data_IF_052946731795
#
_entry.id   IF_052946731795
#
_cell.length_a   1.000
_cell.length_b   1.000
_cell.length_c   1.000
_cell.angle_alpha   90.00
_cell.angle_beta   90.00
_cell.angle_gamma   90.00
#
_symmetry.space_group_name_H-M   'P 1'
#
loop_
_entity.id
_entity.type
_entity.pdbx_description
1 polymer ?
#
# COMPACT_ATOMS: atom_id res chain seq x y z
N UNK A 1 11.20 -4.75 -23.05
CA UNK A 1 11.45 -3.30 -23.07
C UNK A 1 11.89 -2.48 -22.10
N UNK A 2 10.47 -2.92 -21.67
CA UNK A 2 10.00 -2.26 -20.44
C UNK A 2 10.62 -2.42 -18.84
N UNK A 3 10.98 -3.56 -18.76
CA UNK A 3 11.71 -4.17 -17.68
C UNK A 3 13.31 -3.34 -17.62
N UNK A 4 13.83 -3.68 -18.97
CA UNK A 4 14.87 -2.67 -18.91
C UNK A 4 15.24 -1.00 -18.53
N UNK A 5 14.18 -0.56 -19.09
CA UNK A 5 13.95 0.90 -18.50
C UNK A 5 13.44 0.98 -17.25
N UNK A 6 12.72 0.18 -16.23
CA UNK A 6 12.64 0.38 -14.98
C UNK A 6 13.82 0.01 -14.57
N UNK A 7 14.67 -0.85 -14.82
CA UNK A 7 16.06 -0.82 -13.97
C UNK A 7 17.09 -0.13 -14.02
N UNK A 8 16.87 0.80 -15.19
CA UNK A 8 18.05 1.74 -15.52
C UNK A 8 17.43 2.78 -14.89
N UNK A 9 15.88 2.92 -14.70
CA UNK A 9 15.92 4.25 -13.61
C UNK A 9 16.11 3.72 -12.22
N UNK A 10 15.61 2.82 -11.82
CA UNK A 10 16.27 2.22 -10.16
C UNK A 10 18.04 2.49 -10.26
N UNK A 11 18.74 1.87 -11.39
CA UNK A 11 20.58 1.71 -11.38
C UNK A 11 20.31 3.90 -11.43
N UNK A 12 20.06 4.35 -12.31
CA UNK A 12 20.58 5.84 -12.25
C UNK A 12 19.51 6.52 -10.57
N UNK A 13 18.93 6.27 -10.05
CA UNK A 13 18.11 6.85 -8.67
C UNK A 13 19.16 6.57 -7.46
N UNK A 14 19.92 5.01 -7.94
CA UNK A 14 20.63 4.59 -6.77
C UNK A 14 22.24 5.64 -6.92
N UNK A 15 22.55 5.81 -8.27
CA UNK A 15 23.23 6.40 -8.35
C UNK A 15 23.35 8.56 -8.38
N UNK A 16 22.28 8.90 -8.03
CA UNK A 16 21.85 9.96 -8.14
C UNK A 16 20.35 10.47 -7.30
N UNK A 17 20.82 10.07 -5.74
CA UNK A 17 20.08 10.15 -4.97
C UNK A 17 19.30 11.69 -4.56
N UNK A 18 20.01 12.78 -5.46
CA UNK A 18 19.44 14.02 -5.19
C UNK A 18 18.75 14.14 -6.60
N UNK A 19 18.15 13.34 -7.34
CA UNK A 19 17.23 13.41 -8.44
C UNK A 19 16.37 12.44 -8.42
N UNK A 20 14.74 13.19 -8.67
CA UNK A 20 13.95 12.50 -8.41
C UNK A 20 13.28 11.68 -9.80
N UNK A 21 14.43 10.73 -9.92
CA UNK A 21 14.45 9.82 -10.78
C UNK A 21 13.04 8.84 -10.89
N UNK A 22 12.87 8.41 -9.69
CA UNK A 22 11.56 7.48 -9.43
C UNK A 22 10.63 8.16 -8.19
N UNK A 23 9.54 8.96 -8.90
CA UNK A 23 8.88 9.84 -8.43
C UNK A 23 8.11 9.56 -7.21
N UNK A 24 7.41 8.18 -7.35
CA UNK A 24 6.86 7.45 -6.11
C UNK A 24 7.58 6.28 -5.75
N UNK A 25 7.52 7.07 -4.08
CA UNK A 25 8.47 6.26 -3.23
C UNK A 25 7.75 4.67 -3.10
N UNK A 26 6.68 4.27 -3.37
CA UNK A 26 5.97 3.46 -2.88
C UNK A 26 6.94 2.17 -4.50
N UNK A 27 7.23 2.73 -4.93
CA UNK A 27 8.56 2.01 -5.99
C UNK A 27 9.56 1.68 -5.47
N UNK A 28 10.16 1.99 -4.39
CA UNK A 28 11.53 1.94 -3.77
C UNK A 28 11.67 1.12 -3.17
N UNK A 29 12.33 -0.02 -3.07
CA UNK A 29 12.72 -1.17 -2.16
C UNK A 29 12.51 -0.85 -0.86
N UNK A 30 14.14 0.40 -0.67
CA UNK A 30 14.21 0.53 0.76
C UNK A 30 13.09 1.39 1.72
N UNK A 31 12.26 1.96 0.52
CA UNK A 31 10.93 3.05 0.99
C UNK A 31 10.21 1.59 1.98
N UNK A 32 9.66 0.92 0.97
CA UNK A 32 9.25 -0.30 0.96
C UNK A 32 9.26 -1.14 2.71
N UNK A 33 10.21 -1.25 2.39
CA UNK A 33 11.22 -2.16 3.62
C UNK A 33 11.32 -1.45 4.97
N UNK A 34 11.16 0.16 4.50
CA UNK A 34 11.19 0.96 5.64
C UNK A 34 9.85 1.32 6.66
N UNK A 35 8.82 1.23 5.28
CA UNK A 35 7.13 1.04 6.12
C UNK A 35 6.86 0.14 6.55
N UNK A 36 7.34 -1.52 6.04
CA UNK A 36 7.26 -2.84 6.77
C UNK A 36 7.94 -2.79 8.57
N UNK A 37 9.05 -2.46 8.27
CA UNK A 37 9.63 -2.77 9.61
C UNK A 37 9.00 -1.69 10.67
N UNK A 38 8.79 -0.58 9.87
CA UNK A 38 8.15 0.46 10.90
C UNK A 38 6.68 -0.29 11.71
N UNK A 39 5.78 -1.16 10.61
CA UNK A 39 4.25 -1.73 10.75
C UNK A 39 4.58 -2.75 12.24
N UNK A 40 6.07 -3.63 11.09
CA UNK A 40 6.23 -4.98 12.04
C UNK A 40 6.36 -5.08 13.50
N UNK A 41 7.16 -3.60 13.81
CA UNK A 41 7.53 -3.54 15.05
C UNK A 41 6.77 -2.64 15.66
N UNK A 42 5.57 -1.38 15.17
CA UNK A 42 4.39 -0.92 15.83
C UNK A 42 4.04 -1.85 16.81
N UNK A 43 3.66 -0.88 18.29
CA UNK A 43 2.83 -1.37 19.54
C UNK A 43 1.72 -2.24 19.31
N UNK A 44 1.04 -3.49 19.60
CA UNK A 44 0.17 -3.95 19.58
C UNK A 44 -1.14 -3.02 19.17
N UNK A 45 -0.96 -2.03 20.73
CA UNK A 45 -2.27 -1.11 20.78
C UNK A 45 -2.58 0.13 19.77
N UNK A 46 -1.28 0.67 19.77
CA UNK A 46 -1.38 1.70 18.52
C UNK A 46 -1.67 0.98 17.04
N UNK A 47 -1.24 -0.11 16.59
CA UNK A 47 -2.03 -0.65 15.43
C UNK A 47 -3.11 -0.94 15.59
N UNK A 48 -3.89 -1.32 16.83
CA UNK A 48 -5.30 -1.76 16.90
C UNK A 48 -6.15 -0.60 16.62
N UNK A 49 -5.04 0.54 17.42
CA UNK A 49 -6.52 2.00 16.84
C UNK A 49 -6.34 2.59 15.90
N UNK A 50 -4.86 2.75 15.02
CA UNK A 50 -4.81 3.10 13.18
C UNK A 50 -5.54 2.62 12.77
N UNK A 51 -5.58 0.85 12.93
CA UNK A 51 -5.81 0.02 11.46
C UNK A 51 -7.38 -0.67 11.90
N UNK A 52 -7.78 -0.76 12.45
CA UNK A 52 -9.36 -1.12 13.24
C UNK A 52 -10.33 -1.18 11.88
N UNK A 53 -10.46 0.25 11.63
CA UNK A 53 -11.19 0.55 10.46
C UNK A 53 -10.69 0.10 9.09
N UNK A 54 -9.70 0.02 9.22
CA UNK A 54 -8.96 -0.52 7.78
C UNK A 54 -9.18 -2.57 7.90
N UNK A 55 -9.29 -2.84 8.86
CA UNK A 55 -8.88 -4.20 9.32
C UNK A 55 -10.82 -4.60 8.98
N UNK A 56 -11.80 -3.58 9.25
CA UNK A 56 -13.20 -3.55 9.15
C UNK A 56 -13.52 -3.70 8.03
N UNK A 57 -13.13 -2.70 7.13
CA UNK A 57 -13.09 -2.17 5.34
C UNK A 57 -12.34 -3.24 4.49
N UNK A 58 -11.55 -4.29 4.87
CA UNK A 58 -11.10 -5.24 4.26
C UNK A 58 -12.10 -6.43 4.45
N UNK A 59 -12.71 -6.78 5.63
CA UNK A 59 -13.69 -8.24 5.85
C UNK A 59 -14.52 -7.73 5.52
N UNK A 60 -15.67 -6.51 5.60
CA UNK A 60 -17.30 -6.24 5.78
C UNK A 60 -16.98 -4.71 4.78
N UNK A 61 -16.56 -4.95 3.54
CA UNK A 61 -16.12 -4.09 2.75
C UNK A 61 -17.30 -3.25 1.63
N UNK A 62 -18.34 -3.71 1.69
CA UNK A 62 -19.62 -3.05 1.04
C UNK A 62 -20.94 -2.43 2.39
N UNK A 63 -20.38 -2.52 3.64
CA UNK A 63 -21.15 -2.34 4.85
C UNK A 63 -22.15 -0.93 4.83
N UNK A 64 -21.97 -0.13 5.54
CA UNK A 64 -22.58 1.01 5.71
C UNK A 64 -21.17 2.97 5.34
N UNK A 65 -20.28 1.74 4.57
CA UNK A 65 -19.07 2.66 4.48
C UNK A 65 -19.44 3.43 2.68
N UNK A 66 -20.52 2.47 2.42
CA UNK A 66 -20.65 3.36 0.38
C UNK A 66 -22.05 3.71 0.94
N UNK A 67 -22.88 4.37 -0.19
CA UNK A 67 -24.29 4.73 -0.15
C UNK A 67 -24.31 4.25 -1.19
N UNK A 68 -23.80 3.87 -2.31
CA UNK A 68 -24.09 4.00 -4.05
C UNK A 68 -24.65 1.93 -3.90
N UNK A 69 -24.85 1.98 -5.41
CA UNK A 69 -25.34 0.55 -5.32
C UNK A 69 -23.71 0.14 -5.93
N UNK A 70 -22.99 -1.18 -5.25
CA UNK A 70 -21.97 -1.41 -5.55
C UNK A 70 -21.96 -2.52 -6.43
N UNK A 71 -21.44 -2.25 -7.69
CA UNK A 71 -21.21 -3.54 -8.89
C UNK A 71 -19.84 -4.45 -8.08
N UNK A 72 -18.72 -3.99 -7.20
CA UNK A 72 -17.98 -4.86 -7.31
C UNK A 72 -16.77 -3.64 -5.97
N UNK A 73 -15.86 -4.30 -5.35
CA UNK A 73 -14.87 -3.28 -4.90
C UNK A 73 -13.55 -3.90 -4.95
N UNK A 74 -12.71 -3.18 -5.20
CA UNK A 74 -11.37 -3.33 -6.56
C UNK A 74 -10.55 -3.59 -5.17
N UNK A 75 -10.32 -2.23 -4.55
CA UNK A 75 -8.95 -2.03 -3.26
C UNK A 75 -9.41 -1.26 -1.91
N UNK A 76 -8.68 -2.06 -0.61
CA UNK A 76 -8.91 -0.98 0.17
C UNK A 76 -7.65 -0.66 0.55
N UNK A 77 -7.52 0.68 0.50
CA UNK A 77 -6.20 1.58 0.98
C UNK A 77 -6.15 2.47 2.32
N UNK A 78 -5.37 2.37 3.00
CA UNK A 78 -4.84 3.10 3.95
C UNK A 78 -3.32 3.66 3.37
N UNK A 79 -3.31 5.27 3.83
CA UNK A 79 -2.13 5.55 4.00
C UNK A 79 -1.59 5.48 5.25
N UNK A 80 -0.11 5.58 5.50
CA UNK A 80 0.71 5.67 6.49
C UNK A 80 1.59 6.53 6.80
N UNK A 81 2.26 7.60 8.09
CA UNK A 81 2.82 8.24 7.89
C UNK A 81 4.33 8.12 8.72
N UNK A 82 4.97 8.21 8.14
CA UNK A 82 6.63 7.69 9.04
C UNK A 82 7.82 8.86 8.63
N UNK A 83 8.11 9.69 9.87
CA UNK A 83 8.90 10.39 9.81
C UNK A 83 10.51 10.19 9.74
N UNK A 84 11.61 10.93 9.40
CA UNK A 84 12.39 10.93 8.87
C UNK A 84 13.27 10.22 9.92
N UNK A 85 13.31 9.66 11.16
CA UNK A 85 13.83 9.08 12.35
C UNK A 85 13.28 7.53 12.02
N UNK A 86 12.63 7.71 11.07
CA UNK A 86 11.45 5.78 10.87
C UNK A 86 10.55 5.76 12.30
N UNK A 87 9.94 6.43 12.44
CA UNK A 87 8.89 6.37 13.47
C UNK A 87 7.50 6.74 12.65
N UNK A 88 6.55 5.60 13.26
CA UNK A 88 5.11 6.20 12.89
C UNK A 88 4.32 7.54 13.46
N UNK A 89 4.48 8.41 12.65
CA UNK A 89 3.19 9.57 12.94
C UNK A 89 2.07 8.81 13.43
N UNK A 90 1.53 9.18 12.15
CA UNK A 90 -0.26 8.55 11.74
C UNK A 90 -0.43 7.74 10.73
N UNK A 91 -1.73 7.72 10.70
CA UNK A 91 -2.89 7.11 9.15
C UNK A 91 -3.56 7.80 8.87
N UNK A 92 -3.86 7.45 7.42
CA UNK A 92 -5.09 8.50 6.96
C UNK A 92 -6.32 7.57 7.22
N UNK A 93 -7.31 8.38 6.95
CA UNK A 93 -8.73 7.34 6.51
C UNK A 93 -8.49 6.38 5.78
N UNK A 94 -9.67 5.51 6.20
CA UNK A 94 -9.46 4.24 5.24
C UNK A 94 -10.15 4.72 3.84
N UNK A 95 -9.91 4.27 2.93
CA UNK A 95 -10.22 4.75 1.13
C UNK A 95 -10.42 3.02 0.36
N UNK A 96 -11.88 3.39 0.29
CA UNK A 96 -12.28 2.43 -0.46
C UNK A 96 -12.55 2.51 -2.04
N UNK A 97 -11.96 1.92 -2.68
CA UNK A 97 -12.00 2.12 -4.44
C UNK A 97 -12.91 1.10 -4.95
N UNK A 98 -13.96 1.38 -5.19
CA UNK A 98 -14.92 0.41 -5.92
C UNK A 98 -15.35 0.94 -7.73
N UNK A 99 -16.14 -0.23 -7.68
CA UNK A 99 -17.08 0.14 -9.45
C UNK A 99 -18.25 0.27 -9.01
N UNK A 100 -18.87 1.40 -9.46
CA UNK A 100 -20.85 1.33 -8.99
C UNK A 100 -21.21 0.53 -10.17
N UNK A 101 -23.08 0.85 -9.86
CA UNK A 101 -23.31 -0.15 -10.92
C UNK A 101 -23.67 0.56 -12.33
N UNK A 102 -23.04 1.51 -12.37
CA UNK A 102 -23.08 2.25 -13.98
C UNK A 102 -21.76 2.10 -14.64
N UNK A 103 -20.63 1.16 -13.95
CA UNK A 103 -19.42 0.80 -14.31
C UNK A 103 -18.22 2.14 -14.08
N UNK A 104 -18.85 3.49 -13.01
CA UNK A 104 -17.75 4.17 -12.84
C UNK A 104 -16.99 3.68 -11.61
N UNK A 105 -15.51 4.05 -11.72
CA UNK A 105 -14.65 3.94 -10.58
C UNK A 105 -15.06 4.81 -9.86
N UNK A 106 -15.07 4.58 -8.37
CA UNK A 106 -15.34 5.84 -7.19
C UNK A 106 -14.31 5.43 -6.16
N UNK A 107 -14.23 6.31 -5.40
CA UNK A 107 -13.63 6.08 -3.84
C UNK A 107 -14.02 7.31 -2.91
N UNK A 108 -13.80 6.32 -1.96
CA UNK A 108 -14.84 6.86 -0.77
C UNK A 108 -14.05 8.10 -0.07
N UNK A 109 -12.93 7.94 -0.07
CA UNK A 109 -11.89 9.11 0.29
C UNK A 109 -11.14 9.69 -0.86
N UNK A 110 -11.12 10.77 -0.99
CA UNK A 110 -10.94 11.32 -2.41
C UNK A 110 -9.39 11.95 -2.21
N UNK A 111 -9.26 12.46 -0.55
CA UNK A 111 -7.83 12.94 -0.13
C UNK A 111 -7.71 12.76 1.60
N UNK A 112 -6.61 12.92 1.61
CA UNK A 112 -6.03 12.77 2.65
C UNK A 112 -5.34 13.92 3.57
N UNK A 113 -5.28 14.28 4.68
CA UNK A 113 -4.48 15.71 4.92
C UNK A 113 -2.80 14.89 5.63
N UNK A 114 -2.12 14.88 4.69
CA UNK A 114 -1.06 14.82 4.92
C UNK A 114 -0.53 15.17 6.19
N UNK A 115 -0.07 15.11 7.04
CA UNK A 115 0.96 15.44 8.27
C UNK A 115 2.02 16.10 7.54
N UNK A 116 2.81 17.54 8.37
CA UNK A 116 3.79 18.08 8.20
C UNK A 116 5.22 17.25 8.35
N UNK A 117 6.20 17.19 7.26
CA UNK A 117 7.05 16.68 7.62
C UNK A 117 6.96 14.95 7.68
N UNK A 118 6.41 14.51 6.94
CA UNK A 118 5.93 13.36 7.34
C UNK A 118 6.23 12.31 5.97
N UNK A 119 6.67 11.54 5.81
CA UNK A 119 6.57 10.67 4.62
C UNK A 119 5.63 9.65 3.77
N UNK A 120 5.06 9.37 2.72
CA UNK A 120 3.81 8.67 2.89
C UNK A 120 3.76 7.30 2.07
N UNK A 121 3.41 6.49 2.75
CA UNK A 121 3.09 5.18 2.06
C UNK A 121 1.70 4.87 1.90
N UNK A 122 1.70 3.91 1.19
CA UNK A 122 -0.01 3.13 1.01
C UNK A 122 0.04 1.40 1.08
N UNK A 123 -0.45 1.24 2.18
CA UNK A 123 -1.13 -0.13 2.31
C UNK A 123 -2.47 -0.05 1.59
N UNK A 124 -2.04 -1.33 0.43
CA UNK A 124 -3.45 -1.53 -0.62
C UNK A 124 -3.44 -3.00 -0.32
N UNK A 125 -5.16 -3.32 0.07
CA UNK A 125 -5.56 -4.90 0.23
C UNK A 125 -6.40 -4.99 -0.75
N UNK A 126 -7.11 -5.88 -1.38
CA UNK A 126 -8.37 -6.22 -1.97
C UNK A 126 -9.51 -6.91 -0.82
N UNK A 127 -10.46 -6.69 -0.59
CA UNK A 127 -11.78 -7.13 -0.11
C UNK A 127 -10.80 -8.66 0.12
N UNK A 128 -11.18 -9.09 1.33
CA UNK A 128 -10.65 -10.49 1.72
C UNK A 128 -11.67 -10.88 2.48
N UNK A 129 -12.31 -12.40 2.66
CA UNK A 129 -13.04 -13.31 3.10
C UNK A 129 -12.00 -13.82 4.16
N UNK A 130 -12.39 -13.15 5.45
CA UNK A 130 -12.04 -14.09 6.30
C UNK A 130 -12.30 -15.10 7.42
N UNK A 131 -12.03 -16.41 6.92
CA UNK A 131 -12.62 -17.66 7.29
C UNK A 131 -12.25 -18.12 8.30
N UNK A 132 -11.02 -17.76 8.81
CA UNK A 132 -9.87 -18.53 10.22
C UNK A 132 -10.88 -18.08 11.26
N UNK A 133 -10.79 -19.03 11.99
CA UNK A 133 -11.25 -19.08 13.45
C UNK A 133 -9.88 -18.87 14.10
N UNK A 134 -8.86 -18.66 13.89
CA UNK A 134 -7.47 -18.26 14.59
C UNK A 134 -7.28 -17.00 13.98
N UNK A 135 -7.69 -16.40 13.22
CA UNK A 135 -7.49 -15.00 12.73
C UNK A 135 -7.93 -13.89 13.85
N UNK A 136 -6.79 -13.65 14.55
CA UNK A 136 -7.64 -12.31 15.62
C UNK A 136 -6.64 -11.18 15.34
N UNK A 137 -7.50 -10.27 15.44
CA UNK A 137 -7.00 -8.75 15.21
C UNK A 137 -6.74 -8.48 16.85
N UNK A 138 -5.70 -7.31 16.85
CA UNK A 138 -5.07 -6.86 15.92
C UNK A 138 -3.59 -7.77 15.13
N UNK A 139 -3.32 -9.01 15.86
CA UNK A 139 -2.20 -9.28 15.47
C UNK A 139 -1.63 -10.23 14.53
N UNK A 140 -3.07 -10.92 14.01
CA UNK A 140 -3.48 -11.80 12.45
C UNK A 140 -2.84 -10.49 11.76
N UNK A 141 -3.65 -9.33 11.85
CA UNK A 141 -3.81 -8.91 10.84
C UNK A 141 -2.75 -7.42 10.72
N UNK A 142 -1.86 -7.24 11.82
CA UNK A 142 -0.70 -6.68 11.52
C UNK A 142 0.61 -7.74 10.53
N UNK A 143 0.16 -8.93 10.90
CA UNK A 143 1.42 -10.09 10.19
C UNK A 143 0.70 -10.01 9.03
N UNK A 144 -0.57 -10.24 8.34
CA UNK A 144 -1.00 -9.90 7.18
C UNK A 144 -0.71 -8.78 6.47
N UNK A 145 -0.83 -7.51 7.04
CA UNK A 145 -0.15 -5.58 6.02
C UNK A 145 1.55 -6.41 6.27
N UNK A 146 2.30 -7.17 6.65
CA UNK A 146 3.53 -6.92 6.96
C UNK A 146 4.28 -8.37 5.55
N UNK A 147 3.27 -9.02 5.56
CA UNK A 147 2.93 -10.04 4.49
C UNK A 147 2.88 -9.14 3.08
N UNK A 148 1.94 -8.39 3.26
CA UNK A 148 1.61 -7.85 1.87
C UNK A 148 2.75 -6.89 1.43
N UNK A 149 2.69 -6.14 2.15
CA UNK A 149 4.39 -5.26 2.12
C UNK A 149 5.59 -6.32 1.64
N UNK A 150 5.93 -7.21 2.28
CA UNK A 150 6.63 -8.10 2.00
C UNK A 150 6.68 -8.57 0.12
N UNK A 151 5.41 -8.77 -0.12
CA UNK A 151 4.68 -9.19 -1.50
C UNK A 151 4.80 -7.61 -2.75
N UNK A 152 5.07 -6.54 -2.19
CA UNK A 152 5.05 -5.61 -2.49
C UNK A 152 6.40 -5.33 -3.23
N UNK A 153 7.55 -5.26 -2.13
CA UNK A 153 9.04 -5.75 -2.31
C UNK A 153 9.35 -6.72 -3.47
N UNK A 154 9.06 -7.96 -3.31
CA UNK A 154 9.38 -8.76 -4.15
C UNK A 154 8.65 -8.19 -5.24
N UNK A 155 7.61 -7.87 -5.92
CA UNK A 155 7.19 -7.41 -7.33
C UNK A 155 7.83 -6.15 -7.86
N UNK A 156 8.43 -5.09 -6.87
CA UNK A 156 9.29 -4.24 -7.25
C UNK A 156 10.39 -5.24 -8.24
N UNK A 157 10.96 -5.68 -6.97
CA UNK A 157 11.99 -6.38 -8.15
C UNK A 157 11.83 -7.33 -9.47
N UNK A 158 10.63 -8.08 -9.28
CA UNK A 158 10.02 -8.68 -10.37
C UNK A 158 9.71 -7.65 -11.72
N UNK A 159 9.45 -6.23 -11.06
CA UNK A 159 8.94 -5.35 -12.38
C UNK A 159 10.44 -4.78 -12.61
N UNK A 160 11.36 -4.62 -11.96
CA UNK A 160 12.77 -4.50 -12.87
C UNK A 160 13.25 -5.91 -13.51
N UNK A 161 13.00 -6.83 -13.67
CA UNK A 161 13.02 -8.32 -14.18
C UNK A 161 14.54 -8.66 -13.12
N UNK A 162 14.57 -8.45 -11.92
CA UNK A 162 15.43 -9.02 -10.85
C UNK A 162 14.86 -9.73 -9.91
N UNK A 163 15.98 -10.93 -9.77
CA UNK A 163 15.17 -12.08 -8.98
C UNK A 163 15.45 -11.31 -7.50
N UNK A 164 13.79 -10.76 -6.57
CA UNK A 164 14.05 -10.62 -5.24
C UNK A 164 14.81 -11.88 -4.44
N UNK A 165 15.06 -10.62 -3.23
CA UNK A 165 16.25 -11.04 -2.06
C UNK A 165 14.91 -12.40 -1.37
N UNK A 166 15.65 -13.57 -1.10
CA UNK A 166 15.00 -15.17 -0.32
C UNK A 166 13.93 -14.58 0.39
N UNK A 167 14.26 -13.84 1.44
CA UNK A 167 13.01 -13.32 2.75
C UNK A 167 11.95 -12.64 1.82
N UNK A 168 12.11 -12.15 0.74
CA UNK A 168 10.70 -11.02 0.26
C UNK A 168 10.26 -12.28 -1.12
N UNK A 169 10.59 -13.83 -1.28
CA UNK A 169 9.96 -14.77 -1.66
C UNK A 169 9.06 -15.69 -1.55
N UNK A 170 8.02 -14.38 -1.03
CA UNK A 170 6.68 -14.84 -0.68
C UNK A 170 5.47 -14.93 -1.44
N UNK A 171 4.57 -15.97 -1.15
CA UNK A 171 3.71 -16.04 -2.15
C UNK A 171 2.55 -14.96 -1.66
N UNK A 172 1.40 -14.09 -2.12
CA UNK A 172 0.19 -13.46 -1.58
C UNK A 172 0.02 -11.90 -3.23
N UNK A 173 -0.58 -11.59 -2.24
CA UNK A 173 -1.43 -10.24 -3.30
C UNK A 173 -0.46 -9.22 -4.24
N UNK A 174 0.33 -8.50 -3.05
CA UNK A 174 1.80 -7.74 -3.35
C UNK A 174 1.38 -6.31 -4.01
N UNK A 175 1.49 -5.80 -4.98
CA UNK A 175 1.58 -4.63 -5.84
C UNK A 175 0.66 -5.09 -7.15
N UNK A 176 -0.62 -4.35 -6.98
CA UNK A 176 -1.30 -4.60 -8.05
C UNK A 176 -1.67 -3.42 -9.29
N UNK A 177 -0.26 -2.78 -10.08
CA UNK A 177 0.12 -2.34 -10.70
C UNK A 177 1.45 -2.26 -11.03
N UNK A 178 2.08 -1.80 -12.57
CA UNK A 178 3.19 -1.92 -12.58
C UNK A 178 4.32 -0.16 -12.57
N UNK A 179 4.86 -0.02 -12.45
CA UNK A 179 6.01 1.88 -12.22
C UNK A 179 4.77 2.35 -13.22
N UNK A 180 4.72 2.20 -14.52
CA UNK A 180 4.06 2.89 -15.67
C UNK A 180 2.99 2.43 -15.69
N UNK A 181 1.73 2.07 -15.38
CA UNK A 181 0.41 2.02 -15.39
C UNK A 181 -0.30 2.72 -15.63
N UNK A 182 0.25 4.10 -15.12
CA UNK A 182 -0.63 5.83 -15.48
C UNK A 182 -1.64 6.04 -14.71
N UNK A 183 -1.72 5.39 -13.43
CA UNK A 183 -2.85 5.87 -12.94
C UNK A 183 -2.42 7.03 -11.52
N UNK A 184 -1.22 7.74 -12.34
CA UNK A 184 -1.34 9.29 -11.36
C UNK A 184 -1.96 10.34 -12.26
N UNK A 185 -3.14 10.71 -12.25
CA UNK A 185 -3.93 11.41 -12.20
C UNK A 185 -2.71 12.87 -11.16
N UNK A 186 -2.23 14.19 -12.43
CA UNK A 186 -1.70 14.80 -11.98
C UNK A 186 -2.96 15.78 -11.85
N UNK A 187 -3.30 16.39 -10.85
CA UNK A 187 -4.11 17.61 -10.51
C UNK A 187 -3.31 18.52 -11.83
N UNK A 188 -3.64 19.02 -12.91
CA UNK A 188 -3.21 19.58 -13.73
C UNK A 188 -3.11 21.25 -12.88
N UNK A 189 -1.96 21.52 -13.56
CA UNK A 189 -1.51 23.10 -12.54
C UNK A 189 -2.57 24.31 -13.29
#
# INVERSE_FOLDING_TARGET
MQQVRVRAEYAAHAHFEDEEIIENPAWLPAEMERAMEVIRTLPTETFAEHFREYYDAVRDHTGERIDDDVQSVDRVRKHIYISADNEFVDSSETSIQYTDTSGETRVTVESATDPPSADRFVVTLPPLTIERDDFEFPESFQALVVSNLMCQIRDIYLNMGEEPPTEYQVEGIGKTTTLHDGLVSRPDG
#
